data_IF_825857206569
#
_entry.id   IF_825857206569
#
_cell.length_a   1.000
_cell.length_b   1.000
_cell.length_c   1.000
_cell.angle_alpha   90.00
_cell.angle_beta   90.00
_cell.angle_gamma   90.00
#
_symmetry.space_group_name_H-M   'P 1'
#
loop_
_entity.id
_entity.type
_entity.pdbx_description
1 polymer ?
#
# COMPACT_ATOMS: atom_id res chain seq x y z
N UNK A 1 -21.70 3.37 -14.73
CA UNK A 1 -19.81 2.87 -14.39
C UNK A 1 -19.38 3.98 -15.75
N UNK A 2 -17.95 3.08 -15.92
CA UNK A 2 -16.80 3.81 -17.11
C UNK A 2 -17.60 4.00 -18.19
N UNK A 3 -18.82 3.21 -18.92
CA UNK A 3 -19.57 3.13 -19.81
C UNK A 3 -20.17 4.60 -19.95
N UNK A 4 -21.12 5.01 -18.79
CA UNK A 4 -21.77 6.14 -18.39
C UNK A 4 -21.14 7.24 -18.76
N UNK A 5 -19.32 7.33 -17.70
CA UNK A 5 -18.78 8.36 -17.58
C UNK A 5 -18.17 8.59 -18.80
N UNK A 6 -17.60 7.74 -19.70
CA UNK A 6 -17.18 7.63 -21.17
C UNK A 6 -18.34 8.07 -22.03
N UNK A 7 -19.63 7.77 -22.43
CA UNK A 7 -20.82 8.63 -23.33
C UNK A 7 -20.59 10.05 -22.61
N UNK A 8 -20.91 10.71 -21.68
CA UNK A 8 -20.63 11.72 -21.32
C UNK A 8 -20.00 12.47 -21.78
N UNK A 9 -18.63 12.32 -21.41
CA UNK A 9 -17.70 13.06 -21.61
C UNK A 9 -17.27 13.28 -23.23
N UNK A 10 -18.13 12.14 -23.99
CA UNK A 10 -17.96 12.20 -25.58
C UNK A 10 -18.90 13.07 -26.07
N UNK A 11 -20.19 12.92 -25.39
CA UNK A 11 -21.28 14.12 -25.61
C UNK A 11 -20.52 15.35 -25.39
N UNK A 12 -20.15 15.82 -24.27
CA UNK A 12 -19.77 16.88 -24.27
C UNK A 12 -18.31 17.62 -24.41
N UNK A 13 -17.59 16.42 -25.16
CA UNK A 13 -16.39 17.30 -25.90
C UNK A 13 -15.13 17.26 -24.56
N UNK A 14 -15.26 16.64 -23.44
CA UNK A 14 -14.26 16.28 -22.65
C UNK A 14 -14.04 15.32 -22.41
N UNK A 15 -12.33 15.38 -21.90
CA UNK A 15 -11.03 14.48 -21.26
C UNK A 15 -11.05 14.17 -20.10
N UNK A 16 -12.01 14.70 -19.24
CA UNK A 16 -12.25 14.47 -17.99
C UNK A 16 -12.64 14.54 -17.04
N UNK A 17 -13.10 13.51 -15.70
CA UNK A 17 -14.27 14.28 -14.93
C UNK A 17 -13.60 14.17 -13.70
N UNK A 18 -13.66 15.60 -12.81
CA UNK A 18 -12.85 15.49 -11.20
C UNK A 18 -14.54 15.21 -10.53
N UNK A 19 -14.49 14.39 -9.50
CA UNK A 19 -14.90 14.21 -8.54
C UNK A 19 -14.31 14.67 -6.85
N UNK A 20 -15.55 14.39 -6.33
CA UNK A 20 -14.57 13.75 -4.53
C UNK A 20 -15.77 13.06 -4.01
N UNK A 21 -15.85 12.62 -2.65
CA UNK A 21 -16.37 12.26 -1.95
C UNK A 21 -16.18 10.29 -1.42
N UNK A 22 -15.65 9.91 -2.63
CA UNK A 22 -14.63 8.48 -2.17
C UNK A 22 -13.79 8.54 -1.49
N UNK A 23 -13.76 7.83 -0.29
CA UNK A 23 -11.87 7.91 -0.06
C UNK A 23 -11.02 6.86 -0.35
N UNK A 24 -9.96 7.48 -0.87
CA UNK A 24 -9.43 6.53 -1.57
C UNK A 24 -7.61 6.81 -1.02
N UNK A 25 -6.96 5.60 -0.55
CA UNK A 25 -5.87 5.63 0.06
C UNK A 25 -4.92 6.47 0.02
N UNK A 26 -4.13 6.84 -1.73
CA UNK A 26 -3.24 7.80 -1.74
C UNK A 26 -3.99 9.36 -1.72
N UNK A 27 -5.54 9.49 -0.88
CA UNK A 27 -6.07 10.88 -1.12
C UNK A 27 -6.52 10.91 -2.85
N UNK A 28 -5.76 10.64 -3.85
CA UNK A 28 -6.64 10.52 -5.00
C UNK A 28 -6.53 9.19 -5.85
N UNK A 29 -7.28 8.84 -7.08
CA UNK A 29 -7.22 7.96 -7.83
C UNK A 29 -7.61 8.60 -9.73
N UNK A 30 -7.10 7.81 -10.24
CA UNK A 30 -7.23 8.02 -11.78
C UNK A 30 -8.01 6.28 -12.15
N UNK A 31 -9.49 6.69 -13.24
CA UNK A 31 -9.63 5.57 -13.23
C UNK A 31 -9.81 6.23 -14.96
N UNK A 32 -8.89 5.18 -16.08
CA UNK A 32 -8.77 5.73 -17.08
C UNK A 32 -10.08 4.56 -18.02
N UNK A 33 -10.10 5.29 -18.75
CA UNK A 33 -11.46 5.05 -19.27
C UNK A 33 -11.24 4.74 -20.85
N UNK A 34 -10.24 4.68 -21.48
CA UNK A 34 -9.59 4.45 -22.67
C UNK A 34 -9.49 5.63 -23.62
N UNK A 35 -9.21 5.87 -24.59
CA UNK A 35 -9.31 7.27 -25.91
C UNK A 35 -8.61 8.29 -25.05
N UNK A 36 -7.77 8.39 -24.03
CA UNK A 36 -7.40 9.44 -23.48
C UNK A 36 -8.32 10.19 -22.12
N UNK A 37 -9.62 9.20 -21.91
CA UNK A 37 -10.44 10.20 -21.38
C UNK A 37 -10.63 9.57 -20.00
N UNK A 38 -10.47 10.19 -18.77
CA UNK A 38 -10.33 9.63 -17.30
C UNK A 38 -10.91 9.99 -16.43
N UNK A 39 -11.63 9.58 -15.73
CA UNK A 39 -12.22 10.08 -14.39
C UNK A 39 -11.50 10.13 -12.77
N UNK A 40 -11.03 11.43 -12.54
CA UNK A 40 -10.28 11.44 -11.09
C UNK A 40 -10.86 11.61 -10.05
N UNK A 41 -10.56 11.44 -8.68
CA UNK A 41 -10.89 11.24 -7.61
C UNK A 41 -10.40 11.35 -6.98
N UNK A 42 -10.71 12.62 -5.95
CA UNK A 42 -9.74 13.43 -5.40
C UNK A 42 -10.22 13.57 -3.89
N UNK A 43 -9.91 13.29 -2.75
CA UNK A 43 -10.21 13.59 -1.14
C UNK A 43 -8.99 13.85 -0.42
N UNK A 44 -9.44 15.49 0.39
CA UNK A 44 -8.24 16.14 0.72
C UNK A 44 -8.21 15.99 2.21
N UNK A 45 -9.38 15.13 2.76
CA UNK A 45 -9.00 14.71 4.45
C UNK A 45 -8.32 13.70 4.22
N UNK A 46 -6.82 14.20 5.08
CA UNK A 46 -5.58 12.94 5.50
C UNK A 46 -6.51 12.57 6.72
N UNK A 47 -5.95 11.16 6.94
CA UNK A 47 -6.45 10.40 8.04
C UNK A 47 -8.04 10.44 8.27
N UNK A 48 -9.24 10.27 7.39
CA UNK A 48 -10.25 10.41 7.64
C UNK A 48 -11.04 9.16 8.60
N UNK A 49 -12.17 9.16 9.38
CA UNK A 49 -11.96 10.21 9.84
C UNK A 49 -11.48 10.54 11.17
N UNK A 50 -12.00 12.19 11.78
CA UNK A 50 -10.91 12.08 13.03
C UNK A 50 -9.56 11.94 13.39
N UNK A 51 -8.47 12.07 12.49
CA UNK A 51 -7.92 11.85 12.47
C UNK A 51 -7.15 10.63 12.58
N UNK A 52 -7.74 8.91 12.71
CA UNK A 52 -7.62 7.85 12.73
C UNK A 52 -7.29 7.03 11.22
N UNK A 53 -7.91 7.60 10.72
CA UNK A 53 -8.08 7.15 9.14
C UNK A 53 -5.99 7.01 8.84
N UNK A 54 -6.03 5.89 7.51
CA UNK A 54 -4.53 5.36 7.35
C UNK A 54 -4.24 6.65 5.92
N UNK A 55 -5.54 6.97 4.96
CA UNK A 55 -5.42 7.57 3.84
C UNK A 55 -4.55 8.61 4.08
N UNK A 56 -4.00 8.97 2.60
CA UNK A 56 -3.33 10.34 2.84
C UNK A 56 -4.49 11.03 2.28
N UNK A 57 -4.18 12.76 2.40
CA UNK A 57 -4.63 13.98 1.45
C UNK A 57 -4.53 13.69 0.37
N UNK A 58 -5.01 14.42 -0.91
CA UNK A 58 -4.04 15.03 -1.90
C UNK A 58 -5.58 16.10 -2.67
N UNK A 59 -4.29 16.80 -3.27
CA UNK A 59 -4.96 18.25 -4.35
C UNK A 59 -4.65 17.89 -5.52
N UNK A 60 -5.30 18.10 -6.11
CA UNK A 60 -5.33 17.94 -7.71
C UNK A 60 -5.04 19.52 -8.54
N UNK A 61 -3.85 19.76 -9.57
CA UNK A 61 -3.20 20.63 -9.96
C UNK A 61 -4.24 20.54 -11.09
N UNK A 62 -4.94 21.74 -12.16
CA UNK A 62 -5.02 21.27 -13.66
C UNK A 62 -4.28 22.90 -14.12
N UNK A 63 -3.43 22.24 -15.23
CA UNK A 63 -2.97 23.26 -16.20
C UNK A 63 -3.25 22.92 -17.41
N UNK A 64 -3.51 23.83 -18.44
CA UNK A 64 -3.53 23.76 -19.88
C UNK A 64 -2.78 22.93 -20.71
N UNK A 65 -2.89 22.09 -21.51
CA UNK A 65 -2.46 20.97 -22.11
C UNK A 65 -1.40 20.24 -21.35
N UNK A 66 -2.18 19.77 -19.82
CA UNK A 66 -1.38 18.76 -19.09
C UNK A 66 -2.34 17.99 -18.47
N UNK A 67 -1.63 16.62 -17.96
CA UNK A 67 -3.08 16.23 -17.00
C UNK A 67 -3.21 16.64 -15.91
N UNK A 68 -4.20 16.55 -15.14
CA UNK A 68 -4.11 16.39 -14.23
C UNK A 68 -2.92 16.04 -13.38
N UNK A 69 -2.37 16.36 -12.25
CA UNK A 69 -1.28 16.23 -11.66
C UNK A 69 -1.91 16.46 -9.73
N UNK A 70 -1.58 15.18 -9.19
CA UNK A 70 -1.78 14.98 -7.91
C UNK A 70 -0.47 15.21 -6.83
N UNK A 71 -1.18 16.49 -5.91
CA UNK A 71 -0.01 16.22 -4.65
C UNK A 71 -0.62 15.95 -3.60
N UNK A 72 -0.10 14.85 -3.04
CA UNK A 72 -0.24 13.88 -2.20
C UNK A 72 0.63 14.54 -0.59
N UNK A 73 -0.31 14.64 0.05
CA UNK A 73 0.28 14.98 1.99
C UNK A 73 -0.14 14.15 2.68
N UNK A 74 0.35 13.90 3.95
CA UNK A 74 0.36 13.28 5.31
C UNK A 74 -0.34 13.99 6.45
N UNK A 75 -1.08 13.55 7.80
CA UNK A 75 -1.49 14.19 8.76
C UNK A 75 0.28 14.23 9.81
N UNK A 76 1.04 15.49 10.40
CA UNK A 76 2.28 14.89 10.69
C UNK A 76 1.83 14.10 12.00
N UNK A 77 3.42 12.85 11.60
CA UNK A 77 3.22 11.46 13.00
C UNK A 77 2.88 11.90 14.51
N UNK A 78 2.77 13.47 14.99
CA UNK A 78 2.29 13.85 15.86
C UNK A 78 1.02 13.58 16.78
N UNK A 79 0.01 12.93 15.33
CA UNK A 79 -0.85 12.62 16.06
C UNK A 79 -1.20 11.27 16.87
N UNK A 80 -1.57 10.53 18.23
CA UNK A 80 -1.83 10.04 19.13
C UNK A 80 -2.16 8.82 18.88
N UNK A 81 -2.95 8.91 17.85
CA UNK A 81 -3.82 7.68 17.20
C UNK A 81 -2.77 6.85 16.70
N UNK A 82 -2.29 6.97 15.60
CA UNK A 82 -1.38 6.37 14.86
C UNK A 82 -0.35 5.30 15.62
N UNK A 83 0.42 5.96 16.44
CA UNK A 83 1.54 5.17 17.19
C UNK A 83 1.20 3.91 17.84
N UNK A 84 -0.06 4.27 18.64
CA UNK A 84 -0.70 2.52 19.25
C UNK A 84 -1.39 1.13 18.35
N UNK A 85 -1.75 2.41 17.04
CA UNK A 85 -2.18 1.20 15.82
C UNK A 85 -0.62 0.26 15.34
N UNK A 86 0.33 1.40 15.03
CA UNK A 86 1.27 0.93 14.50
C UNK A 86 1.71 -0.43 15.70
N UNK A 87 1.58 -0.22 16.65
CA UNK A 87 2.33 -1.69 18.02
C UNK A 87 1.50 -2.26 17.46
N UNK A 88 -0.38 -2.07 17.55
CA UNK A 88 -0.91 -2.95 17.04
C UNK A 88 -0.96 -3.94 16.51
N UNK A 89 -0.95 -3.32 15.32
CA UNK A 89 -0.23 -4.19 13.76
C UNK A 89 1.26 -5.05 13.67
N UNK A 90 1.87 -4.21 14.46
CA UNK A 90 2.96 -4.87 14.65
C UNK A 90 3.28 -6.04 15.97
N UNK A 91 2.08 -5.98 16.67
CA UNK A 91 1.93 -7.49 17.66
C UNK A 91 1.07 -8.16 16.75
N UNK A 92 -0.09 -8.06 16.11
CA UNK A 92 -0.32 -8.89 15.13
C UNK A 92 0.10 -9.57 14.29
N UNK A 93 1.04 -8.70 13.66
CA UNK A 93 2.18 -9.55 12.83
C UNK A 93 2.84 -10.40 13.21
N UNK A 94 3.51 -10.01 14.72
CA UNK A 94 4.70 -11.00 15.67
C UNK A 94 3.26 -12.43 15.96
N UNK A 95 2.40 -11.91 16.33
CA UNK A 95 1.50 -13.37 16.84
C UNK A 95 1.39 -13.90 15.37
N UNK A 96 1.23 -13.40 14.22
CA UNK A 96 1.20 -14.39 13.12
C UNK A 96 2.57 -14.98 12.98
N UNK A 97 3.28 -14.65 12.69
CA UNK A 97 4.60 -15.20 12.75
C UNK A 97 5.06 -16.58 13.17
N UNK A 98 4.31 -16.34 15.07
CA UNK A 98 4.37 -17.24 16.47
C UNK A 98 3.66 -18.30 15.85
N UNK A 99 2.47 -18.01 15.36
CA UNK A 99 1.37 -19.42 15.01
C UNK A 99 2.22 -20.35 14.09
N UNK A 100 2.41 -19.70 13.16
CA UNK A 100 3.22 -20.61 12.10
C UNK A 100 4.64 -21.05 12.40
N UNK A 101 5.27 -20.74 13.53
CA UNK A 101 6.49 -20.93 13.98
C UNK A 101 6.91 -22.51 13.33
N UNK A 102 6.04 -23.48 13.71
CA UNK A 102 6.38 -25.37 12.94
C UNK A 102 7.10 -24.93 11.36
N UNK A 103 5.63 -24.37 10.56
CA UNK A 103 5.77 -24.51 9.04
C UNK A 103 7.22 -23.56 8.72
N UNK A 104 7.29 -22.13 9.32
CA UNK A 104 8.41 -21.60 9.20
C UNK A 104 9.85 -22.11 9.06
N UNK A 105 9.73 -22.75 10.18
CA UNK A 105 10.98 -24.03 10.84
C UNK A 105 11.15 -24.87 9.57
N UNK A 106 10.07 -25.85 9.08
CA UNK A 106 10.53 -26.34 7.94
C UNK A 106 10.76 -25.66 6.83
N UNK A 107 10.13 -24.65 6.35
CA UNK A 107 10.80 -23.92 5.15
C UNK A 107 11.72 -23.36 5.35
N UNK A 108 12.66 -22.35 6.06
CA UNK A 108 13.84 -22.25 6.46
C UNK A 108 15.33 -23.38 6.68
N UNK A 109 14.06 -24.84 6.86
CA UNK A 109 15.22 -26.36 7.22
C UNK A 109 15.54 -26.52 5.79
N UNK A 110 14.06 -26.40 4.66
CA UNK A 110 14.56 -26.93 3.12
C UNK A 110 14.99 -25.61 2.42
N UNK A 111 15.00 -24.16 2.75
CA UNK A 111 15.42 -23.41 2.03
C UNK A 111 17.27 -23.19 2.61
N UNK A 112 17.61 -24.14 3.66
CA UNK A 112 19.40 -23.45 4.00
C UNK A 112 20.51 -24.03 2.80
N UNK A 113 21.12 -23.44 2.88
CA UNK A 113 22.39 -23.72 1.92
C UNK A 113 22.94 -25.01 2.68
N UNK A 114 23.51 -26.28 1.75
CA UNK A 114 23.99 -27.22 1.71
C UNK A 114 25.60 -26.89 2.88
N UNK A 115 25.08 -27.05 4.28
CA UNK A 115 25.96 -26.88 5.19
C UNK A 115 25.89 -25.92 6.63
N UNK A 116 24.97 -25.03 6.08
CA UNK A 116 24.87 -23.77 7.10
C UNK A 116 23.08 -23.85 8.03
N UNK A 117 23.45 -23.23 8.81
CA UNK A 117 22.05 -22.80 9.65
C UNK A 117 21.66 -21.34 9.41
N UNK A 118 21.82 -21.12 7.98
CA UNK A 118 21.63 -19.31 7.64
C UNK A 118 20.77 -19.59 5.62
N UNK A 119 19.96 -18.97 5.49
CA UNK A 119 19.32 -18.17 4.43
C UNK A 119 19.61 -17.15 3.92
N UNK A 120 19.12 -16.92 2.72
CA UNK A 120 19.53 -15.84 1.92
C UNK A 120 18.29 -14.88 2.00
N UNK A 121 18.19 -13.64 2.17
CA UNK A 121 17.12 -12.52 2.42
C UNK A 121 16.21 -12.88 1.21
N UNK A 122 16.30 -12.97 -0.02
CA UNK A 122 15.26 -14.36 -0.72
C UNK A 122 14.83 -14.75 -0.48
N UNK A 123 15.61 -15.88 0.26
CA UNK A 123 14.82 -17.54 0.39
C UNK A 123 14.39 -17.34 1.52
N UNK A 124 14.60 -15.95 2.51
CA UNK A 124 14.15 -16.32 3.74
C UNK A 124 12.76 -15.37 3.66
N UNK A 125 12.75 -14.10 2.63
CA UNK A 125 11.43 -13.53 1.94
C UNK A 125 10.33 -14.18 1.37
N UNK A 126 10.73 -15.46 0.55
CA UNK A 126 9.77 -16.64 0.06
C UNK A 126 9.11 -17.22 1.07
N UNK A 127 9.96 -17.71 1.94
CA UNK A 127 9.67 -18.64 2.82
C UNK A 127 8.64 -17.84 4.18
N UNK A 128 8.89 -16.30 4.03
CA UNK A 128 7.65 -15.80 5.16
C UNK A 128 6.75 -15.78 4.26
N UNK A 129 6.52 -15.40 2.99
CA UNK A 129 5.32 -15.25 2.09
C UNK A 129 5.05 -16.44 1.42
N UNK A 130 5.21 -17.62 1.19
CA UNK A 130 4.81 -18.89 1.27
C UNK A 130 4.08 -19.60 2.37
N UNK A 131 4.38 -19.32 3.72
CA UNK A 131 3.92 -19.76 4.92
C UNK A 131 3.17 -18.62 5.55
N UNK A 132 3.35 -17.53 5.59
CA UNK A 132 2.39 -16.21 6.60
C UNK A 132 1.24 -15.84 5.49
N UNK A 133 1.22 -16.06 3.84
CA UNK A 133 0.27 -15.83 3.05
C UNK A 133 -0.32 -14.46 3.09
N UNK A 134 0.75 -13.48 3.50
CA UNK A 134 0.63 -12.07 3.80
C UNK A 134 1.51 -11.27 1.86
N UNK A 135 0.39 -10.74 1.37
CA UNK A 135 1.36 -9.86 0.24
C UNK A 135 2.00 -8.67 0.58
N UNK A 136 3.27 -9.02 1.04
CA UNK A 136 3.87 -7.28 1.42
C UNK A 136 5.41 -8.13 1.45
N UNK A 137 6.11 -6.99 0.90
CA UNK A 137 7.58 -6.97 0.75
C UNK A 137 8.48 -7.40 1.75
N UNK A 138 8.37 -8.86 2.11
CA UNK A 138 9.18 -8.94 3.31
C UNK A 138 10.61 -9.02 3.15
N UNK A 139 11.01 -8.88 1.99
CA UNK A 139 12.81 -8.61 2.12
C UNK A 139 12.82 -7.06 2.70
N UNK A 140 12.16 -6.07 2.50
CA UNK A 140 12.24 -4.73 2.85
C UNK A 140 12.17 -4.93 4.45
N UNK A 141 11.26 -5.81 5.14
CA UNK A 141 10.85 -5.93 6.78
C UNK A 141 12.09 -7.29 7.30
N UNK A 142 12.93 -7.45 6.68
CA UNK A 142 13.86 -8.33 6.98
C UNK A 142 14.76 -7.54 8.14
N UNK A 143 14.98 -6.67 7.84
CA UNK A 143 16.16 -5.76 8.84
C UNK A 143 15.40 -5.65 10.81
N UNK A 144 14.04 -5.42 10.72
CA UNK A 144 13.34 -5.67 11.67
C UNK A 144 12.91 -6.72 12.28
N UNK A 145 13.01 -7.93 11.81
CA UNK A 145 12.34 -9.13 11.72
C UNK A 145 12.85 -9.99 12.55
N UNK A 146 14.39 -10.58 11.53
CA UNK A 146 15.46 -11.13 11.96
C UNK A 146 16.77 -10.72 11.39
N UNK A 147 18.02 -11.03 12.43
CA UNK A 147 19.17 -10.44 12.40
C UNK A 147 20.01 -11.31 10.88
N UNK A 148 20.71 -9.59 10.47
CA UNK A 148 21.76 -10.86 9.07
C UNK A 148 22.85 -10.90 9.66
N UNK A 149 23.53 -11.61 9.23
CA UNK A 149 24.62 -11.94 9.58
C UNK A 149 25.79 -11.28 8.71
N UNK A 150 26.51 -10.77 9.48
CA UNK A 150 27.88 -9.88 8.45
C UNK A 150 28.26 -11.08 7.78
N UNK A 151 28.22 -10.16 6.38
CA UNK A 151 28.88 -11.12 5.28
C UNK A 151 30.80 -11.04 5.55
#
# INVERSE_FOLDING_TARGET
GEDVARAFLEAHRLLYLVRSHQLVEAGWQELALGGGAAVYTVFSAAAYPNGEGYNRGAVLTLRPGRPPEALEYELPDETPHRAPQAEAAQQSMREMIASHKGRLREAFASAATAGGARVSVEAWAEAMRSTIGLHIDWSLLQPRIAPTGKR
#
